data_IF_672430044897
#
_entry.id   IF_672430044897
#
_cell.length_a   1.000
_cell.length_b   1.000
_cell.length_c   1.000
_cell.angle_alpha   90.00
_cell.angle_beta   90.00
_cell.angle_gamma   90.00
#
_symmetry.space_group_name_H-M   'P 1'
#
loop_
_entity.id
_entity.type
_entity.pdbx_description
1 polymer ?
#
# COMPACT_ATOMS: atom_id res chain seq x y z
N UNK A 1 9.02 -11.15 10.22
CA UNK A 1 9.97 -10.22 9.52
C UNK A 1 11.37 -10.09 10.59
N UNK A 2 11.15 -9.77 11.83
CA UNK A 2 12.20 -10.23 12.45
C UNK A 2 13.21 -11.32 12.89
N UNK A 3 12.80 -12.28 12.39
CA UNK A 3 13.54 -14.26 12.16
C UNK A 3 14.23 -13.98 11.04
N UNK A 4 13.56 -13.30 9.81
CA UNK A 4 14.78 -12.95 8.41
C UNK A 4 15.76 -12.08 8.83
N UNK A 5 16.57 -11.34 9.48
CA UNK A 5 17.01 -10.33 9.64
C UNK A 5 16.78 -9.02 8.41
N UNK A 6 15.89 -8.63 8.44
CA UNK A 6 15.58 -7.33 7.91
C UNK A 6 15.61 -6.66 8.89
N UNK A 7 16.62 -5.22 8.19
CA UNK A 7 16.76 -4.20 9.35
C UNK A 7 15.63 -3.13 9.57
N UNK A 8 15.29 -2.85 10.70
CA UNK A 8 14.27 -2.15 11.23
C UNK A 8 13.79 -1.28 10.14
N UNK A 9 14.17 -0.47 9.54
CA UNK A 9 13.83 0.60 8.28
C UNK A 9 12.57 -0.41 7.54
N UNK A 10 13.15 -1.93 7.21
CA UNK A 10 12.80 -2.32 6.23
C UNK A 10 11.19 -2.90 5.90
N UNK A 11 11.56 -3.26 8.02
CA UNK A 11 10.53 -3.73 8.68
C UNK A 11 9.19 -2.87 8.82
N UNK A 12 9.57 -1.80 8.86
CA UNK A 12 8.50 -0.98 8.98
C UNK A 12 8.21 -0.76 8.24
N UNK A 13 8.69 -0.37 7.07
CA UNK A 13 7.82 0.09 5.60
C UNK A 13 7.36 -1.61 4.63
N UNK A 14 7.52 -2.80 5.29
CA UNK A 14 6.81 -3.76 4.67
C UNK A 14 5.21 -3.63 5.70
N UNK A 15 5.92 -3.36 6.91
CA UNK A 15 4.45 -3.27 8.34
C UNK A 15 3.33 -2.05 7.26
N UNK A 16 4.04 -0.63 7.46
CA UNK A 16 3.04 -0.05 6.89
C UNK A 16 2.57 -0.42 5.44
N UNK A 17 3.24 -0.99 4.61
CA UNK A 17 2.61 -1.36 3.23
C UNK A 17 1.34 -2.38 3.07
N UNK A 18 1.84 -3.67 4.31
CA UNK A 18 0.41 -4.37 4.52
C UNK A 18 -0.41 -3.83 5.08
N UNK A 19 -0.73 -2.84 6.25
CA UNK A 19 -1.69 -1.92 6.64
C UNK A 19 -2.26 -1.48 5.61
N UNK A 20 -2.05 -0.28 5.10
CA UNK A 20 -2.48 -0.13 4.28
C UNK A 20 -3.77 -0.84 3.20
N UNK A 21 -2.67 -2.35 1.97
CA UNK A 21 -3.10 -3.36 1.53
C UNK A 21 -4.53 -3.96 2.37
N UNK A 22 -4.27 -4.32 3.60
CA UNK A 22 -5.33 -4.78 4.71
C UNK A 22 -6.64 -3.61 4.64
N UNK A 23 -6.38 -2.53 4.89
CA UNK A 23 -7.48 -0.92 4.81
C UNK A 23 -7.84 -1.09 3.61
N UNK A 24 -7.05 -0.95 2.49
CA UNK A 24 -7.58 -0.51 1.20
C UNK A 24 -9.29 -1.63 0.80
N UNK A 25 -8.85 -3.22 1.09
CA UNK A 25 -9.68 -3.87 0.88
C UNK A 25 -10.28 -4.29 2.17
N UNK A 26 -10.72 -2.91 2.93
CA UNK A 26 -11.76 -3.35 4.16
C UNK A 26 -11.91 -4.23 5.29
N UNK A 27 -10.44 -4.21 5.72
CA UNK A 27 -10.08 -5.57 6.40
C UNK A 27 -10.41 -6.73 6.01
N UNK A 28 -10.49 -6.59 4.55
CA UNK A 28 -10.62 -8.74 4.06
C UNK A 28 -9.43 -9.29 4.63
N UNK A 29 -9.53 -10.65 4.51
CA UNK A 29 -8.89 -11.67 5.36
C UNK A 29 -7.98 -11.70 3.95
N UNK A 30 -6.07 -11.74 4.02
CA UNK A 30 -5.47 -11.56 2.97
C UNK A 30 -4.93 -13.22 2.56
N UNK A 31 -5.74 -14.51 2.79
CA UNK A 31 -5.76 -15.44 2.40
C UNK A 31 -6.75 -15.80 1.62
N UNK A 32 -7.51 -14.89 1.43
CA UNK A 32 -8.84 -14.59 0.48
C UNK A 32 -8.58 -13.69 -0.86
N UNK A 33 -7.65 -12.76 -0.87
CA UNK A 33 -7.00 -11.97 -1.49
C UNK A 33 -5.94 -12.50 -2.63
N UNK A 34 -5.83 -12.50 -3.91
CA UNK A 34 -4.89 -12.98 -4.74
C UNK A 34 -4.61 -12.09 -5.75
N UNK A 35 -3.79 -12.13 -6.73
CA UNK A 35 -3.46 -11.18 -7.30
C UNK A 35 -3.77 -9.83 -8.17
N UNK A 36 -5.35 -10.82 -8.34
CA UNK A 36 -6.33 -9.43 -8.85
C UNK A 36 -6.24 -8.18 -7.86
N UNK A 37 -6.67 -8.40 -6.66
CA UNK A 37 -6.55 -7.35 -5.02
C UNK A 37 -5.12 -6.66 -5.22
N UNK A 38 -3.97 -7.86 -6.00
CA UNK A 38 -2.68 -6.77 -5.72
C UNK A 38 -2.85 -5.37 -6.50
N UNK A 39 -3.27 -6.26 -7.68
CA UNK A 39 -3.18 -4.98 -9.08
C UNK A 39 -3.99 -3.77 -8.56
N UNK A 40 -5.18 -3.93 -8.15
CA UNK A 40 -6.20 -3.01 -7.83
C UNK A 40 -5.46 -2.06 -6.68
N UNK A 41 -4.86 -2.67 -5.45
CA UNK A 41 -4.00 -1.84 -4.85
C UNK A 41 -2.90 -0.87 -5.38
N UNK A 42 -2.39 -1.43 -6.21
CA UNK A 42 -1.15 -1.12 -7.20
C UNK A 42 -2.01 0.31 -8.31
N UNK A 43 -2.84 0.43 -8.47
CA UNK A 43 -3.66 0.91 -9.36
C UNK A 43 -3.60 1.92 -8.55
N UNK A 44 -4.56 1.76 -7.77
CA UNK A 44 -5.14 3.16 -6.58
C UNK A 44 -4.32 3.53 -5.89
N UNK A 45 -2.21 3.36 -6.08
CA UNK A 45 -1.63 4.21 -5.75
C UNK A 45 -0.92 4.73 -6.66
N UNK A 46 -1.09 4.30 -7.94
CA UNK A 46 -0.13 5.22 -9.02
C UNK A 46 -1.45 6.08 -9.05
N UNK A 47 -3.15 5.55 -8.90
CA UNK A 47 -3.69 7.21 -9.69
C UNK A 47 -3.64 8.30 -8.14
N UNK A 48 -3.71 7.62 -7.08
CA UNK A 48 -3.64 8.58 -5.72
C UNK A 48 -2.37 9.50 -6.01
N UNK A 49 -0.91 9.09 -6.42
CA UNK A 49 0.78 9.61 -6.54
C UNK A 49 -0.03 11.14 -7.46
N UNK A 50 -1.05 10.34 -8.77
CA UNK A 50 -1.00 11.33 -9.97
C UNK A 50 -1.94 12.35 -9.33
N UNK A 51 -2.80 12.29 -8.66
CA UNK A 51 -4.02 12.93 -8.08
C UNK A 51 -3.17 13.70 -6.93
N UNK A 52 -2.51 13.16 -6.34
CA UNK A 52 -1.57 14.49 -5.10
C UNK A 52 -0.93 15.15 -6.10
N UNK A 53 0.03 14.56 -7.05
CA UNK A 53 0.68 15.91 -7.82
C UNK A 53 -0.42 16.70 -8.80
N UNK A 54 -1.60 16.41 -9.47
CA UNK A 54 -2.33 17.09 -9.67
C UNK A 54 -3.51 18.23 -8.81
N UNK A 55 -3.41 17.44 -7.82
CA UNK A 55 -4.44 18.13 -6.66
C UNK A 55 -3.54 19.36 -5.95
N UNK A 56 -2.44 18.79 -5.99
CA UNK A 56 -1.15 20.23 -5.45
C UNK A 56 -0.89 21.50 -6.37
N UNK A 57 -1.07 20.89 -7.70
CA UNK A 57 -1.54 22.07 -8.78
C UNK A 57 -2.14 23.39 -8.59
N UNK A 58 -3.04 23.02 -8.03
CA UNK A 58 -4.77 24.09 -8.11
C UNK A 58 -4.19 24.57 -6.57
N UNK A 59 -3.57 24.56 -5.64
CA UNK A 59 -3.66 25.06 -4.69
C UNK A 59 -2.60 25.94 -4.47
N UNK A 60 -1.69 26.51 -5.77
CA UNK A 60 -1.11 27.96 -6.00
C UNK A 60 -1.62 28.62 -6.93
#
# INVERSE_FOLDING_TARGET
>A
MRQKGYALKTEKTYLHWIKRFILFHKKRHPQTMGSEEVRLFLSSLANSRHVAINTQKIAD
#
